data_IF_585989403129
#
_entry.id   IF_585989403129
#
_cell.length_a   1.000
_cell.length_b   1.000
_cell.length_c   1.000
_cell.angle_alpha   90.00
_cell.angle_beta   90.00
_cell.angle_gamma   90.00
#
_symmetry.space_group_name_H-M   'P 1'
#
loop_
_entity.id
_entity.type
_entity.pdbx_description
1 polymer ?
#
# COMPACT_ATOMS: atom_id res chain seq x y z
N UNK A 1 46.81 0.26 -12.67
CA UNK A 1 45.44 1.10 -12.52
C UNK A 1 44.54 -0.21 -12.07
N UNK A 2 44.33 0.10 -10.89
CA UNK A 2 42.79 -1.12 -10.57
C UNK A 2 41.62 -0.01 -10.22
N UNK A 3 40.78 -0.70 -11.19
CA UNK A 3 39.45 -0.26 -11.24
C UNK A 3 38.45 -0.82 -9.91
N UNK A 4 38.49 -0.05 -9.22
CA UNK A 4 37.38 -0.68 -8.04
C UNK A 4 35.68 -0.19 -8.44
N UNK A 5 35.56 -1.30 -8.21
CA UNK A 5 33.94 -1.47 -8.44
C UNK A 5 33.26 -1.54 -7.34
N UNK A 6 33.04 -0.34 -6.89
CA UNK A 6 32.13 0.09 -5.75
C UNK A 6 30.99 -0.84 -5.84
N UNK A 7 30.57 -2.21 -5.62
CA UNK A 7 29.59 -2.73 -5.24
C UNK A 7 28.79 -2.63 -4.03
N UNK A 8 27.87 -1.45 -4.74
CA UNK A 8 27.07 -0.86 -3.44
C UNK A 8 25.52 -0.89 -3.75
N UNK A 9 24.89 -2.01 -3.72
CA UNK A 9 23.62 -1.39 -4.04
C UNK A 9 22.61 -2.71 -3.31
N UNK A 10 22.93 -3.90 -2.71
CA UNK A 10 21.87 -4.74 -2.73
C UNK A 10 21.56 -4.97 -1.07
N UNK A 11 21.93 -4.16 -0.79
CA UNK A 11 21.30 -3.58 0.86
C UNK A 11 20.21 -3.27 0.69
N UNK A 12 19.89 -2.00 -0.03
CA UNK A 12 18.75 -1.36 -0.49
C UNK A 12 17.51 -1.84 -0.23
N UNK A 13 17.63 -2.93 -1.30
CA UNK A 13 16.53 -3.79 -1.80
C UNK A 13 15.51 -4.45 -0.77
N UNK A 14 16.22 -4.32 0.23
CA UNK A 14 16.05 -5.43 1.36
C UNK A 14 14.98 -4.62 2.48
N UNK A 15 15.31 -3.75 2.93
CA UNK A 15 14.44 -2.63 3.18
C UNK A 15 12.81 -1.98 3.01
N UNK A 16 13.12 -2.32 1.76
CA UNK A 16 11.32 -2.06 0.81
C UNK A 16 10.58 -2.96 0.64
N UNK A 17 10.77 -4.26 1.68
CA UNK A 17 10.02 -5.56 1.34
C UNK A 17 9.23 -5.19 2.88
N UNK A 18 9.71 -4.68 4.10
CA UNK A 18 9.60 -4.89 5.39
C UNK A 18 8.01 -3.99 5.99
N UNK A 19 7.98 -2.58 5.12
CA UNK A 19 6.79 -1.63 4.90
C UNK A 19 5.13 -2.16 4.89
N UNK A 20 5.03 -3.06 4.13
CA UNK A 20 3.75 -3.66 3.69
C UNK A 20 3.20 -3.89 4.67
N UNK A 21 3.54 -4.47 5.98
CA UNK A 21 3.03 -5.04 7.12
C UNK A 21 1.73 -4.11 7.98
N UNK A 22 2.25 -2.78 7.97
CA UNK A 22 1.62 -1.65 8.92
C UNK A 22 0.06 -1.64 7.86
N UNK A 23 0.08 -1.39 6.96
CA UNK A 23 -1.14 -1.10 5.69
C UNK A 23 -2.46 -2.21 6.42
N UNK A 24 -2.16 -3.29 6.64
CA UNK A 24 -2.79 -4.41 7.35
C UNK A 24 -3.47 -4.52 8.50
N UNK A 25 -2.44 -3.49 9.81
CA UNK A 25 -2.87 -3.40 10.90
C UNK A 25 -3.96 -2.24 10.93
N UNK A 26 -3.90 -1.24 10.93
CA UNK A 26 -4.92 -0.12 10.13
C UNK A 26 -6.01 -0.58 9.79
N UNK A 27 -5.69 -1.28 9.07
CA UNK A 27 -6.90 -1.70 8.14
C UNK A 27 -8.05 -2.83 9.33
N UNK A 28 -7.39 -3.79 10.15
CA UNK A 28 -8.07 -3.96 11.28
C UNK A 28 -8.74 -3.56 12.57
N UNK A 29 -7.83 -2.29 12.81
CA UNK A 29 -8.64 -1.49 14.18
C UNK A 29 -9.90 -0.84 13.51
N UNK A 30 -9.82 -0.71 12.10
CA UNK A 30 -10.66 0.85 11.42
C UNK A 30 -11.86 0.49 11.11
N UNK A 31 -11.90 -1.26 10.51
CA UNK A 31 -12.96 -1.68 9.78
C UNK A 31 -14.01 -2.69 11.01
N UNK A 32 -12.90 -3.00 12.36
CA UNK A 32 -14.48 -3.61 13.15
C UNK A 32 -15.47 -2.60 13.53
N UNK A 33 -14.97 -1.23 13.75
CA UNK A 33 -16.07 -0.24 14.43
C UNK A 33 -17.00 -0.11 13.36
N UNK A 34 -17.11 0.33 12.20
CA UNK A 34 -18.06 0.61 11.25
C UNK A 34 -18.88 -0.61 10.73
N UNK A 35 -18.52 -1.64 11.35
CA UNK A 35 -19.35 -2.62 10.40
C UNK A 35 -20.25 -3.25 11.24
N UNK A 36 -20.64 -2.71 11.98
CA UNK A 36 -21.66 -2.92 13.17
C UNK A 36 -22.75 -2.23 13.25
N UNK A 37 -23.43 -1.33 12.28
CA UNK A 37 -24.06 -0.17 12.08
C UNK A 37 -26.05 -1.20 11.80
N UNK A 38 -26.79 -1.03 12.44
CA UNK A 38 -28.14 -1.97 11.73
C UNK A 38 -28.40 -1.12 10.16
N UNK A 39 -28.38 -2.04 9.39
CA UNK A 39 -28.51 -1.63 7.94
C UNK A 39 -27.75 -2.58 7.02
N UNK A 40 -28.03 -2.43 5.88
CA UNK A 40 -27.64 -3.32 4.37
C UNK A 40 -26.42 -1.86 3.88
N UNK A 41 -25.45 -1.83 4.74
CA UNK A 41 -24.29 -0.56 4.24
C UNK A 41 -23.61 -1.51 3.43
N UNK A 42 -23.49 -0.38 2.09
CA UNK A 42 -22.94 -0.57 0.79
C UNK A 42 -21.19 -0.56 1.11
N UNK A 43 -20.62 -1.37 1.55
CA UNK A 43 -19.30 -1.07 2.11
C UNK A 43 -18.92 -0.64 0.91
N UNK A 44 -18.97 -0.72 -0.29
CA UNK A 44 -18.07 -0.35 -1.55
C UNK A 44 -18.39 1.24 -2.08
N UNK A 45 -19.47 1.63 -1.08
CA UNK A 45 -20.05 2.96 -1.68
C UNK A 45 -19.11 3.67 -1.10
N UNK A 46 -18.68 5.07 -2.38
CA UNK A 46 -18.00 5.85 -2.21
C UNK A 46 -17.81 6.44 -0.53
N UNK A 47 -18.93 7.10 -0.40
CA UNK A 47 -19.15 7.05 1.06
C UNK A 47 -18.93 6.58 1.98
N UNK A 48 -19.05 5.31 2.06
CA UNK A 48 -18.76 4.36 3.38
C UNK A 48 -16.53 4.73 3.20
N UNK A 49 -16.69 4.55 2.27
CA UNK A 49 -14.93 3.95 1.83
C UNK A 49 -14.09 5.58 2.34
N UNK A 50 -14.94 6.62 2.11
CA UNK A 50 -14.56 8.25 2.62
C UNK A 50 -15.31 8.28 4.16
N UNK A 51 -15.84 7.75 4.93
CA UNK A 51 -15.29 7.60 6.33
C UNK A 51 -14.10 7.25 6.57
N UNK A 52 -14.24 6.27 6.18
CA UNK A 52 -13.19 5.18 6.87
C UNK A 52 -11.39 6.04 6.19
N UNK A 53 -11.27 6.96 5.42
CA UNK A 53 -10.48 8.08 4.61
C UNK A 53 -10.21 8.78 5.74
N UNK A 54 -11.44 9.56 6.08
CA UNK A 54 -11.37 10.53 7.00
C UNK A 54 -11.10 10.47 8.41
N UNK A 55 -10.85 8.90 8.85
CA UNK A 55 -10.68 8.69 10.09
C UNK A 55 -8.68 8.07 10.15
N UNK A 56 -8.38 8.09 9.12
CA UNK A 56 -7.45 7.29 9.02
C UNK A 56 -5.98 8.67 8.71
N UNK A 57 -6.75 9.70 7.69
CA UNK A 57 -5.59 10.49 6.95
C UNK A 57 -5.00 11.17 8.28
N UNK A 58 -5.70 11.27 9.61
CA UNK A 58 -4.79 12.40 10.68
C UNK A 58 -3.63 11.69 10.87
N UNK A 59 -3.56 10.11 10.93
CA UNK A 59 -2.57 8.93 11.47
C UNK A 59 -1.41 9.67 10.50
N UNK A 60 -1.42 10.14 8.73
CA UNK A 60 -0.85 9.97 8.14
C UNK A 60 0.33 11.49 7.92
N UNK A 61 1.32 12.04 7.85
CA UNK A 61 2.23 10.64 6.74
C UNK A 61 3.00 9.78 8.06
N UNK A 62 3.15 8.83 7.49
CA UNK A 62 3.55 7.86 9.10
C UNK A 62 4.70 6.72 7.96
N UNK A 63 5.87 6.66 8.39
CA UNK A 63 6.89 5.62 8.33
C UNK A 63 6.51 3.93 8.27
N UNK A 64 6.79 3.72 6.96
CA UNK A 64 6.15 1.95 7.23
C UNK A 64 7.58 1.06 7.10
N UNK A 65 8.60 1.68 6.33
CA UNK A 65 10.54 1.30 7.16
C UNK A 65 11.52 2.19 6.80
N UNK A 66 12.56 2.39 6.78
CA UNK A 66 13.61 3.09 6.55
C UNK A 66 13.51 3.72 5.13
N UNK A 67 12.94 3.14 4.20
CA UNK A 67 12.77 4.25 2.80
C UNK A 67 11.52 4.38 2.84
N UNK A 68 10.58 4.21 3.06
CA UNK A 68 9.14 4.67 2.70
C UNK A 68 7.98 4.82 3.87
N UNK A 69 7.67 5.81 3.44
CA UNK A 69 6.08 6.41 4.19
C UNK A 69 5.17 6.02 3.46
N UNK A 70 4.02 6.15 3.94
CA UNK A 70 2.41 6.56 3.64
C UNK A 70 1.85 7.88 4.01
N UNK A 71 1.72 8.13 2.92
CA UNK A 71 1.57 9.99 2.86
C UNK A 71 0.04 10.48 3.15
N UNK A 72 -0.92 8.95 2.79
CA UNK A 72 -2.29 9.57 2.88
C UNK A 72 -2.91 8.43 2.24
N UNK A 73 -4.18 8.01 2.83
CA UNK A 73 -5.00 7.16 1.47
C UNK A 73 -5.96 7.99 1.17
N UNK A 74 -6.79 7.46 0.01
CA UNK A 74 -7.97 7.84 -0.40
C UNK A 74 -8.94 7.04 -0.98
N UNK A 75 -10.10 7.27 -1.54
CA UNK A 75 -11.08 6.21 -1.91
C UNK A 75 -12.16 6.87 -2.95
N UNK A 76 -12.26 5.96 -3.75
CA UNK A 76 -13.37 5.94 -5.13
C UNK A 76 -14.76 4.64 -4.81
N UNK A 77 -15.60 4.80 -5.60
CA UNK A 77 -16.74 3.67 -5.30
C UNK A 77 -15.75 1.97 -5.58
N UNK A 78 -15.39 1.07 -5.13
CA UNK A 78 -15.19 0.12 -4.96
C UNK A 78 -13.72 -0.09 -4.78
N UNK A 79 -12.63 1.23 -4.81
CA UNK A 79 -11.63 1.00 -4.64
C UNK A 79 -11.00 1.72 -3.12
N UNK A 80 -10.03 1.54 -2.38
CA UNK A 80 -9.51 2.02 -1.71
C UNK A 80 -7.99 1.98 -1.90
N UNK A 81 -7.32 3.50 -1.91
CA UNK A 81 -6.13 3.74 -2.13
C UNK A 81 -5.17 4.02 -1.32
N UNK A 82 -3.91 3.54 -1.41
CA UNK A 82 -2.58 3.75 -0.72
C UNK A 82 -1.69 4.64 -1.17
N UNK A 83 -1.18 5.71 -0.10
CA UNK A 83 -0.48 6.45 -1.43
C UNK A 83 1.14 6.45 -0.30
N UNK A 84 2.11 6.01 -1.36
CA UNK A 84 2.91 5.55 -0.79
C UNK A 84 4.58 6.76 -0.85
N UNK A 85 5.51 7.11 -0.44
CA UNK A 85 6.45 8.01 -1.06
C UNK A 85 7.68 7.22 -0.91
N UNK A 86 8.79 7.12 -1.10
CA UNK A 86 9.88 6.56 -1.02
C UNK A 86 10.43 8.12 -1.11
N UNK A 87 11.55 8.07 0.38
CA UNK A 87 11.72 8.98 1.15
C UNK A 87 13.34 9.31 0.49
N UNK A 88 13.51 8.79 0.01
CA UNK A 88 15.36 8.60 -0.18
C UNK A 88 15.91 8.36 -1.72
N UNK A 89 14.99 8.33 -2.42
CA UNK A 89 15.03 7.80 -3.74
C UNK A 89 14.06 8.49 -4.61
N UNK A 90 15.13 8.98 -5.70
CA UNK A 90 14.44 9.98 -6.87
C UNK A 90 14.23 8.51 -8.33
N UNK A 91 13.15 9.16 -8.87
CA UNK A 91 12.97 8.53 -9.84
C UNK A 91 14.08 7.92 -10.73
N UNK A 92 14.95 8.46 -10.87
CA UNK A 92 16.05 8.48 -12.05
C UNK A 92 16.94 7.30 -11.27
N UNK A 93 17.05 6.73 -10.09
CA UNK A 93 17.64 5.62 -9.13
C UNK A 93 16.62 4.49 -9.02
N UNK A 94 15.70 4.73 -9.31
CA UNK A 94 14.47 3.37 -9.30
C UNK A 94 15.74 2.59 -10.48
N UNK A 95 16.13 1.24 -10.01
CA UNK A 95 15.96 0.16 -10.75
C UNK A 95 14.57 -0.27 -11.43
N UNK A 96 14.79 -0.98 -12.55
CA UNK A 96 13.10 -1.00 -13.43
C UNK A 96 13.53 -3.11 -12.73
N UNK A 97 14.26 -3.72 -12.07
CA UNK A 97 14.24 -4.99 -11.65
C UNK A 97 13.32 -4.23 -9.72
N UNK A 98 13.46 -3.61 -9.33
CA UNK A 98 12.72 -3.38 -8.18
C UNK A 98 11.30 -3.02 -8.15
N UNK A 99 11.01 -2.31 -9.58
CA UNK A 99 9.46 -2.16 -9.45
C UNK A 99 8.61 -3.28 -10.37
N UNK A 100 9.79 -3.77 -10.89
CA UNK A 100 9.39 -4.96 -11.51
C UNK A 100 8.52 -5.97 -10.00
N UNK A 101 9.70 -6.61 -9.02
CA UNK A 101 9.28 -6.73 -7.72
C UNK A 101 8.27 -6.86 -7.37
N UNK A 102 8.07 -5.33 -7.17
CA UNK A 102 7.01 -4.47 -6.28
C UNK A 102 5.75 -4.84 -6.02
N UNK A 103 5.19 -5.28 -7.34
CA UNK A 103 3.81 -5.76 -7.45
C UNK A 103 3.65 -6.91 -6.98
N UNK A 104 4.53 -8.23 -7.42
CA UNK A 104 4.40 -9.52 -6.13
C UNK A 104 4.77 -9.11 -5.00
N UNK A 105 5.43 -9.14 -4.58
CA UNK A 105 5.69 -8.56 -3.55
C UNK A 105 4.24 -7.79 -2.54
N UNK A 106 3.78 -7.09 -2.73
CA UNK A 106 2.74 -6.11 -2.22
C UNK A 106 1.42 -7.42 -2.34
N UNK A 107 1.55 -7.96 -3.42
CA UNK A 107 0.50 -9.08 -3.74
C UNK A 107 0.00 -10.04 -2.72
N UNK A 108 1.79 -10.90 -2.71
CA UNK A 108 1.45 -11.80 -1.28
C UNK A 108 1.36 -11.08 -0.33
N UNK A 109 1.96 -10.28 0.13
CA UNK A 109 1.56 -9.71 1.56
C UNK A 109 -0.06 -9.49 1.68
N UNK A 110 -0.43 -8.34 0.74
CA UNK A 110 -1.73 -8.30 0.71
C UNK A 110 -2.63 -9.41 1.16
N UNK A 111 -2.54 -10.29 0.74
CA UNK A 111 -3.42 -11.92 0.33
C UNK A 111 -2.88 -12.72 1.41
N UNK A 112 -1.78 -12.71 1.91
CA UNK A 112 -1.26 -13.04 3.27
C UNK A 112 -2.21 -12.45 4.65
N UNK A 113 -2.64 -11.16 4.62
CA UNK A 113 -3.27 -10.32 5.72
C UNK A 113 -4.39 -10.54 5.94
N UNK A 114 -4.75 -11.93 6.66
CA UNK A 114 -6.04 -11.59 7.35
C UNK A 114 -7.36 -10.69 7.18
N UNK A 115 -7.00 -9.51 8.11
CA UNK A 115 -7.39 -8.26 7.82
C UNK A 115 -8.02 -7.65 6.86
N UNK A 116 -6.79 -7.42 5.71
CA UNK A 116 -6.54 -6.83 4.75
C UNK A 116 -8.08 -7.97 3.50
N UNK A 117 -7.46 -9.22 3.81
CA UNK A 117 -8.52 -10.10 2.96
C UNK A 117 -10.10 -9.69 3.30
N UNK A 118 -10.55 -9.97 5.01
CA UNK A 118 -11.58 -10.26 5.52
C UNK A 118 -12.08 -8.04 5.14
N UNK A 119 -11.85 -7.57 5.47
CA UNK A 119 -12.09 -6.17 5.59
C UNK A 119 -12.43 -5.55 4.06
N UNK A 120 -11.16 -5.53 2.86
CA UNK A 120 -11.37 -5.22 1.58
C UNK A 120 -11.81 -6.23 0.30
N UNK A 121 -10.68 -7.25 0.35
CA UNK A 121 -10.28 -8.46 -0.81
C UNK A 121 -11.75 -8.97 -1.02
N UNK A 122 -12.32 -9.71 -0.18
CA UNK A 122 -13.94 -10.38 0.21
C UNK A 122 -14.83 -9.70 -0.10
N UNK A 123 -14.83 -8.70 -0.18
CA UNK A 123 -16.20 -7.78 0.04
C UNK A 123 -16.00 -7.05 -1.64
N UNK A 124 -14.95 -7.55 -2.53
CA UNK A 124 -14.65 -6.76 -3.62
C UNK A 124 -14.51 -5.45 -3.90
N UNK A 125 -13.60 -4.63 -2.56
CA UNK A 125 -12.71 -3.16 -2.60
C UNK A 125 -11.47 -3.84 -3.36
N UNK A 126 -11.17 -3.39 -4.68
CA UNK A 126 -9.71 -3.14 -4.87
C UNK A 126 -8.91 -2.38 -4.35
N UNK A 127 -7.83 -3.36 -3.74
CA UNK A 127 -6.86 -2.43 -3.34
C UNK A 127 -5.53 -1.52 -4.34
N UNK A 128 -5.34 -0.12 -4.36
CA UNK A 128 -4.75 0.59 -5.28
C UNK A 128 -3.83 0.85 -4.32
N UNK A 129 -2.35 0.82 -5.04
CA UNK A 129 -1.35 0.89 -4.07
C UNK A 129 -0.93 2.12 -5.57
N UNK A 130 -0.32 3.19 -4.58
CA UNK A 130 0.04 4.30 -5.87
C UNK A 130 1.53 5.01 -4.86
N UNK A 131 2.81 4.72 -5.66
CA UNK A 131 4.07 4.71 -5.28
C UNK A 131 4.69 6.29 -5.78
N UNK A 132 5.27 6.91 -5.24
CA UNK A 132 5.69 8.13 -5.67
C UNK A 132 7.46 8.43 -5.16
N UNK A 133 8.00 8.85 -5.79
CA UNK A 133 9.56 9.39 -5.47
C UNK A 133 9.44 10.41 -4.66
N UNK A 134 11.00 10.66 -3.57
CA UNK A 134 11.03 12.10 -2.51
C UNK A 134 10.53 13.05 -3.09
N UNK A 135 10.46 13.58 -4.62
CA UNK A 135 9.91 14.41 -4.83
C UNK A 135 8.34 14.21 -5.32
N UNK A 136 7.28 13.55 -5.07
CA UNK A 136 6.30 13.38 -5.26
C UNK A 136 5.70 13.09 -6.55
N UNK A 137 6.75 12.31 -7.49
CA UNK A 137 6.58 12.20 -9.50
C UNK A 137 6.48 10.59 -9.03
N UNK A 138 5.30 10.01 -9.77
CA UNK A 138 4.67 8.87 -10.15
C UNK A 138 5.95 8.00 -10.50
N UNK A 139 5.58 6.83 -9.96
CA UNK A 139 7.09 5.51 -9.72
C UNK A 139 6.17 4.52 -10.78
N UNK A 140 5.28 3.96 -9.78
CA UNK A 140 4.07 2.71 -9.95
C UNK A 140 2.56 3.08 -9.50
N UNK A 141 1.80 2.23 -10.42
CA UNK A 141 0.65 2.17 -9.45
C UNK A 141 0.04 0.81 -10.21
N UNK A 142 -0.43 0.13 -9.29
CA UNK A 142 -1.12 -1.07 -9.25
C UNK A 142 -2.28 -1.47 -7.88
N UNK A 143 -3.48 -2.17 -9.30
CA UNK A 143 -4.14 -2.64 -7.92
C UNK A 143 -3.97 -4.38 -7.78
N UNK A 144 -4.61 -4.79 -6.44
CA UNK A 144 -4.63 -5.34 -6.16
C UNK A 144 -6.53 -6.43 -5.80
N UNK A 145 -7.23 -7.12 -6.74
CA UNK A 145 -8.32 -7.42 -6.29
C UNK A 145 -8.78 -8.87 -6.01
N UNK A 146 -9.51 -9.18 -5.62
CA UNK A 146 -10.12 -10.63 -5.24
C UNK A 146 -9.36 -11.81 -6.44
N UNK A 147 -9.34 -11.79 -7.54
CA UNK A 147 -8.46 -12.56 -8.47
C UNK A 147 -7.33 -12.51 -8.25
N UNK A 148 -6.48 -11.76 -8.03
CA UNK A 148 -5.46 -11.67 -7.66
C UNK A 148 -4.85 -12.60 -6.10
N UNK A 149 -5.74 -12.78 -5.50
CA UNK A 149 -5.74 -13.43 -3.97
C UNK A 149 -6.20 -14.76 -4.43
N UNK A 150 -6.60 -15.40 -5.08
CA UNK A 150 -7.94 -16.70 -5.49
C UNK A 150 -8.81 -17.03 -4.42
N UNK A 151 -9.73 -16.07 -4.07
CA UNK A 151 -10.70 -15.83 -2.84
C UNK A 151 -11.63 -15.10 -3.82
#
# INVERSE_FOLDING_TARGET
MAVNHKTGSSRALVGLIAGILVAGALGHRLAFTYLSGPGTVDVRSAAFLNRIVANVNPLFPRKVDAETEITRVSAQEGVFIYHYRFVNVAVAEVNAGVLAELRPTVTRSSCANEATLNNFIRKDITLRYVYSDKGGRALASFDITRADCGV
#
